data_IF_425177204124
#
_entry.id   IF_425177204124
#
_cell.length_a   1.000
_cell.length_b   1.000
_cell.length_c   1.000
_cell.angle_alpha   90.00
_cell.angle_beta   90.00
_cell.angle_gamma   90.00
#
_symmetry.space_group_name_H-M   'P 1'
#
loop_
_entity.id
_entity.type
_entity.pdbx_description
1 polymer ?
#
# COMPACT_ATOMS: atom_id res chain seq x y z
N UNK A 1 -5.47 0.37 28.80
CA UNK A 1 -5.27 -0.03 27.69
C UNK A 1 -3.53 -0.39 27.50
N UNK A 2 -3.12 -1.65 27.04
CA UNK A 2 -1.59 -1.99 26.47
C UNK A 2 -1.57 -1.82 24.94
N UNK A 3 -1.10 -1.46 24.50
CA UNK A 3 -0.23 -1.15 22.93
C UNK A 3 1.28 -1.76 23.24
N UNK A 4 1.04 -3.36 22.02
CA UNK A 4 2.28 -3.60 21.90
C UNK A 4 3.46 -2.42 20.97
N UNK A 5 4.09 -2.17 21.19
CA UNK A 5 5.30 -1.58 19.90
C UNK A 5 6.26 -2.71 19.46
N UNK A 6 6.30 -2.99 18.28
CA UNK A 6 7.38 -3.55 17.62
C UNK A 6 8.37 -2.96 16.76
N UNK A 7 9.31 -3.11 17.50
CA UNK A 7 10.97 -2.50 17.34
C UNK A 7 11.71 -2.45 16.24
N UNK A 8 11.75 -3.69 15.78
CA UNK A 8 11.95 -4.53 14.38
C UNK A 8 11.09 -4.48 13.26
N UNK A 9 11.61 -3.91 12.10
CA UNK A 9 10.71 -3.96 10.89
C UNK A 9 10.47 -5.76 10.46
N UNK A 10 10.35 -6.36 9.61
CA UNK A 10 9.95 -7.47 9.38
C UNK A 10 11.33 -7.46 8.49
N UNK A 11 12.06 -8.94 8.55
CA UNK A 11 13.07 -9.30 7.88
C UNK A 11 12.46 -9.62 6.10
N UNK A 12 12.92 -8.90 5.20
CA UNK A 12 12.26 -9.15 4.26
C UNK A 12 13.34 -9.98 3.59
N UNK A 13 13.08 -11.19 2.44
CA UNK A 13 14.21 -11.39 1.56
C UNK A 13 14.70 -10.71 0.38
N UNK A 14 13.84 -9.31 -0.10
CA UNK A 14 14.23 -8.25 -0.71
C UNK A 14 15.19 -7.04 0.03
N UNK A 15 15.24 -7.30 1.08
CA UNK A 15 16.32 -6.19 1.70
C UNK A 15 17.14 -6.27 2.95
N UNK A 16 18.12 -5.78 2.39
CA UNK A 16 19.36 -5.84 3.44
C UNK A 16 19.19 -6.00 4.69
N UNK A 17 19.31 -6.51 5.31
CA UNK A 17 19.26 -6.02 7.04
C UNK A 17 20.01 -4.74 7.35
N UNK A 18 21.06 -4.48 7.00
CA UNK A 18 20.96 -2.68 7.64
C UNK A 18 20.17 -1.86 7.01
N UNK A 19 19.63 -2.03 6.18
CA UNK A 19 18.77 -1.33 5.55
C UNK A 19 17.41 -1.33 6.07
N UNK A 20 17.36 -2.88 7.19
CA UNK A 20 15.73 -2.67 7.93
C UNK A 20 15.94 -2.68 9.00
N UNK A 21 17.28 -2.13 9.26
CA UNK A 21 17.50 -1.66 10.94
C UNK A 21 17.29 -0.33 10.62
N UNK A 22 18.08 0.12 9.48
CA UNK A 22 17.51 1.82 9.06
C UNK A 22 16.51 2.49 9.15
N UNK A 23 15.52 1.24 8.92
CA UNK A 23 13.92 1.49 8.61
C UNK A 23 13.50 1.66 9.98
N UNK A 24 13.69 0.28 10.83
CA UNK A 24 13.93 0.13 12.33
C UNK A 24 13.82 1.66 13.01
N UNK A 25 15.13 2.42 13.27
CA UNK A 25 15.39 3.10 13.47
C UNK A 25 14.57 4.32 13.05
N UNK A 26 14.42 4.61 12.10
CA UNK A 26 13.29 5.88 11.56
C UNK A 26 12.19 5.79 11.82
N UNK A 27 11.38 4.81 12.02
CA UNK A 27 9.47 4.33 12.57
C UNK A 27 10.15 4.13 14.03
N UNK A 28 10.92 4.38 14.13
CA UNK A 28 10.99 4.32 16.47
C UNK A 28 10.51 5.44 16.74
N UNK A 29 10.35 6.74 16.53
CA UNK A 29 9.59 7.97 16.78
C UNK A 29 8.08 8.12 16.16
N UNK A 30 7.83 7.72 15.17
CA UNK A 30 6.79 7.15 14.83
C UNK A 30 5.46 6.47 15.94
N UNK A 31 6.32 5.21 15.33
CA UNK A 31 5.79 3.78 16.84
C UNK A 31 5.51 4.38 18.23
N UNK A 32 6.35 5.03 18.60
CA UNK A 32 6.19 5.00 20.13
C UNK A 32 4.89 6.31 19.87
N UNK A 33 5.10 7.29 19.70
CA UNK A 33 4.05 8.31 19.11
C UNK A 33 2.73 8.08 18.91
N UNK A 34 2.89 6.90 17.97
CA UNK A 34 1.19 6.43 17.84
C UNK A 34 0.57 5.35 18.64
N UNK A 35 1.61 5.04 19.65
CA UNK A 35 1.05 3.79 20.67
C UNK A 35 0.24 5.07 21.53
N UNK A 36 1.29 5.74 22.17
CA UNK A 36 1.08 6.90 23.22
C UNK A 36 -0.34 8.00 22.81
N UNK A 37 -0.44 8.52 21.26
CA UNK A 37 -1.55 8.93 20.71
C UNK A 37 -2.58 8.07 20.84
N UNK A 38 -2.85 6.61 20.58
CA UNK A 38 -3.95 5.58 20.77
C UNK A 38 -4.42 4.89 22.43
N UNK A 39 -3.32 5.45 23.25
CA UNK A 39 -3.99 5.31 24.93
C UNK A 39 -4.89 6.19 24.85
N UNK A 40 -3.99 8.16 24.45
CA UNK A 40 -4.79 8.92 24.91
C UNK A 40 -6.25 9.70 24.05
N UNK A 41 -6.72 8.68 23.05
CA UNK A 41 -7.52 8.82 22.16
C UNK A 41 -8.98 8.41 22.83
N UNK A 42 -10.16 8.54 23.05
CA UNK A 42 -10.82 8.19 23.67
C UNK A 42 -11.87 7.33 23.10
N UNK A 43 -12.39 8.32 22.10
CA UNK A 43 -13.41 7.81 20.61
C UNK A 43 -12.34 7.12 19.39
N UNK A 44 -13.16 6.25 19.10
CA UNK A 44 -12.42 5.80 17.98
C UNK A 44 -13.25 5.91 16.84
N UNK A 45 -12.89 6.05 15.69
CA UNK A 45 -13.20 6.64 14.09
C UNK A 45 -14.01 5.25 13.82
N UNK A 46 -14.92 5.38 13.47
CA UNK A 46 -15.62 4.37 12.23
C UNK A 46 -15.14 4.57 11.48
N UNK A 47 -15.10 3.08 10.72
CA UNK A 47 -14.57 2.64 9.27
C UNK A 47 -15.53 1.16 8.62
N UNK A 48 -16.24 2.45 7.86
CA UNK A 48 -16.84 1.39 6.95
C UNK A 48 -16.87 0.66 5.88
N UNK A 49 -16.82 -0.62 5.52
CA UNK A 49 -16.64 -1.43 4.80
C UNK A 49 -17.91 -1.36 3.81
N UNK A 50 -17.88 -1.29 2.49
CA UNK A 50 -19.48 -1.39 1.72
C UNK A 50 -19.25 -3.00 1.62
N UNK A 51 -20.70 -3.65 1.30
CA UNK A 51 -21.24 -4.74 0.81
C UNK A 51 -22.49 -4.99 -0.38
N UNK A 52 -22.59 -5.43 -0.85
CA UNK A 52 -23.98 -5.90 -1.84
C UNK A 52 -23.81 -5.64 -3.18
N UNK A 53 -22.46 -5.51 -3.62
CA UNK A 53 -21.77 -5.37 -5.12
C UNK A 53 -21.04 -6.64 -5.15
N UNK A 54 -20.38 -7.31 -4.38
CA UNK A 54 -19.73 -8.82 -4.38
C UNK A 54 -18.57 -8.39 -4.15
N UNK A 55 -18.37 -7.31 -3.21
CA UNK A 55 -17.05 -6.81 -2.30
C UNK A 55 -16.50 -8.06 -1.70
N UNK A 56 -15.26 -7.97 -1.07
CA UNK A 56 -14.68 -8.85 -0.23
C UNK A 56 -15.39 -9.12 1.16
N UNK A 57 -15.33 -10.43 1.70
CA UNK A 57 -16.05 -10.89 2.90
C UNK A 57 -15.43 -10.61 3.95
N UNK A 58 -15.67 -10.72 4.99
CA UNK A 58 -15.55 -10.68 6.49
C UNK A 58 -13.75 -12.05 6.67
N UNK A 59 -14.16 -13.15 6.21
CA UNK A 59 -13.12 -13.88 5.83
C UNK A 59 -11.92 -13.23 5.07
N UNK A 60 -12.11 -13.28 4.04
CA UNK A 60 -10.92 -12.39 3.03
C UNK A 60 -10.52 -10.96 3.20
N UNK A 61 -10.95 -10.02 4.50
CA UNK A 61 -10.57 -9.06 4.70
C UNK A 61 -10.52 -9.48 6.76
N UNK A 62 -9.86 -10.18 6.85
CA UNK A 62 -10.01 -10.94 8.69
C UNK A 62 -9.28 -10.43 9.39
N UNK A 63 -7.75 -10.53 8.59
CA UNK A 63 -6.33 -10.20 9.26
C UNK A 63 -6.29 -8.28 8.68
N UNK A 64 -6.54 -8.06 8.05
CA UNK A 64 -7.20 -6.08 8.12
C UNK A 64 -7.76 -5.71 9.47
N UNK A 65 -9.22 -6.70 9.09
CA UNK A 65 -9.87 -6.01 9.52
C UNK A 65 -9.76 -6.18 11.61
N UNK A 66 -8.94 -7.66 11.67
CA UNK A 66 -8.39 -7.47 13.42
C UNK A 66 -7.11 -6.44 13.82
N UNK A 67 -6.57 -6.25 12.90
CA UNK A 67 -5.45 -5.10 12.89
C UNK A 67 -6.36 -3.76 12.76
N UNK A 68 -7.38 -3.50 12.50
CA UNK A 68 -8.21 -2.10 12.61
C UNK A 68 -8.84 -1.62 13.91
N UNK A 69 -9.78 -3.17 14.13
CA UNK A 69 -10.38 -3.16 15.12
C UNK A 69 -9.47 -3.29 16.95
N UNK A 70 -8.37 -3.23 16.53
CA UNK A 70 -7.38 -2.59 18.01
C UNK A 70 -7.49 -0.94 18.26
N UNK A 71 -8.08 -0.42 17.07
CA UNK A 71 -7.66 1.26 16.90
C UNK A 71 -9.09 2.12 16.30
N UNK A 72 -9.57 1.15 15.49
CA UNK A 72 -10.62 1.80 15.14
C UNK A 72 -12.21 0.82 15.41
N UNK A 73 -13.36 1.08 15.33
CA UNK A 73 -14.99 0.95 14.95
C UNK A 73 -14.80 0.20 13.77
N UNK A 74 -14.91 -1.19 13.23
CA UNK A 74 -15.53 -1.48 12.19
C UNK A 74 -16.68 -1.91 11.76
N UNK A 75 -17.22 -1.73 10.60
CA UNK A 75 -18.46 -2.24 10.50
C UNK A 75 -18.80 -1.96 8.79
N UNK A 76 -19.65 -3.51 8.47
CA UNK A 76 -20.06 -3.11 7.10
C UNK A 76 -21.63 -2.61 6.77
N UNK A 77 -21.46 -1.51 5.80
CA UNK A 77 -22.75 -1.72 5.40
C UNK A 77 -23.19 -1.39 3.47
N UNK A 78 -24.59 -2.16 4.02
CA UNK A 78 -25.13 -2.43 2.58
C UNK A 78 -25.95 -0.38 2.49
N UNK A 79 -25.28 0.03 0.82
CA UNK A 79 -25.90 1.34 0.53
C UNK A 79 -27.30 1.28 0.08
N UNK A 80 -27.75 0.25 0.10
CA UNK A 80 -29.54 -0.53 -0.39
C UNK A 80 -30.71 1.06 0.34
N UNK A 81 -31.19 1.84 0.85
CA UNK A 81 -31.52 2.72 0.99
C UNK A 81 -31.65 3.32 2.21
N UNK A 82 -31.64 3.36 3.58
CA UNK A 82 -32.09 4.06 4.89
C UNK A 82 -30.90 4.77 4.92
N UNK A 83 -29.20 4.52 5.51
CA UNK A 83 -28.29 5.00 5.91
C UNK A 83 -28.00 6.14 5.23
N UNK A 84 -27.99 7.18 6.22
CA UNK A 84 -27.27 8.51 5.19
C UNK A 84 -25.40 8.06 5.93
N UNK A 85 -24.89 8.13 4.98
CA UNK A 85 -23.11 8.20 5.25
C UNK A 85 -23.39 10.10 6.01
N UNK A 86 -22.31 10.16 6.67
CA UNK A 86 -22.18 11.59 6.93
C UNK A 86 -20.63 11.54 7.63
N UNK A 87 -19.42 12.34 7.58
CA UNK A 87 -18.24 11.97 7.67
C UNK A 87 -18.48 12.04 9.24
N UNK A 88 -19.20 13.12 10.23
CA UNK A 88 -19.09 12.94 11.36
C UNK A 88 -19.50 11.15 12.18
N UNK A 89 -20.14 10.54 11.77
CA UNK A 89 -20.25 9.28 11.71
C UNK A 89 -19.14 8.30 11.37
N UNK A 90 -18.59 8.43 10.15
CA UNK A 90 -17.67 7.42 9.35
C UNK A 90 -16.82 8.16 8.92
N UNK A 91 -15.68 7.89 9.53
CA UNK A 91 -14.69 8.41 9.39
C UNK A 91 -13.87 7.97 7.93
N UNK A 92 -13.86 7.23 7.27
CA UNK A 92 -13.55 6.20 6.31
C UNK A 92 -14.58 5.36 5.92
N UNK A 93 -14.22 5.25 4.27
CA UNK A 93 -15.77 4.43 3.66
C UNK A 93 -14.53 3.59 2.55
N UNK A 94 -14.69 1.88 2.92
CA UNK A 94 -13.45 1.17 1.98
C UNK A 94 -14.11 0.48 0.91
N UNK A 95 -14.03 0.21 -0.05
CA UNK A 95 -14.83 -0.06 -1.20
C UNK A 95 -13.90 -1.22 -1.61
N UNK A 96 -14.14 -2.41 -1.07
CA UNK A 96 -12.80 -3.78 -1.78
C UNK A 96 -13.64 -4.57 -2.57
N UNK A 97 -12.89 -4.80 -3.65
CA UNK A 97 -12.91 -5.24 -4.62
C UNK A 97 -14.55 -5.75 -5.20
N UNK A 98 -15.38 -4.67 -5.29
CA UNK A 98 -16.55 -4.97 -6.25
C UNK A 98 -16.58 -5.71 -7.54
N UNK A 99 -17.59 -6.48 -7.78
CA UNK A 99 -17.73 -7.11 -8.82
C UNK A 99 -19.20 -7.23 -9.71
N UNK A 100 -20.23 -6.52 -9.32
CA UNK A 100 -21.50 -5.65 -9.84
C UNK A 100 -21.78 -4.04 -9.95
N UNK A 101 -22.15 -4.03 -10.70
CA UNK A 101 -23.17 -2.68 -11.06
C UNK A 101 -23.33 -1.80 -9.39
N UNK A 102 -22.88 -0.50 -9.47
CA UNK A 102 -23.53 0.22 -8.55
C UNK A 102 -24.58 0.99 -9.23
N UNK A 103 -25.71 0.91 -8.33
CA UNK A 103 -26.85 1.99 -8.84
C UNK A 103 -26.87 3.65 -8.79
N UNK A 104 -27.78 4.33 -9.49
CA UNK A 104 -27.36 6.02 -9.52
C UNK A 104 -27.73 6.03 -7.85
N UNK A 105 -28.35 5.28 -7.08
CA UNK A 105 -28.57 5.65 -5.38
C UNK A 105 -27.24 5.70 -5.09
N UNK A 106 -26.67 4.40 -5.38
CA UNK A 106 -25.74 4.21 -4.02
C UNK A 106 -24.47 5.24 -4.81
N UNK A 107 -24.20 5.71 -6.04
CA UNK A 107 -23.16 6.21 -5.97
C UNK A 107 -23.18 7.80 -5.72
N UNK A 108 -25.20 7.90 -5.47
CA UNK A 108 -25.05 9.15 -5.16
C UNK A 108 -24.86 9.52 -3.65
N UNK A 109 -24.93 8.52 -2.80
CA UNK A 109 -24.76 8.28 -1.38
C UNK A 109 -23.27 8.46 -1.26
N UNK A 110 -22.66 7.60 -2.70
CA UNK A 110 -21.26 7.97 -2.14
C UNK A 110 -20.69 9.44 -2.43
N UNK A 111 -21.16 9.67 -3.59
CA UNK A 111 -20.62 11.36 -3.95
C UNK A 111 -20.86 11.97 -3.10
N UNK A 112 -22.47 11.81 -2.31
CA UNK A 112 -22.67 13.19 -1.31
C UNK A 112 -21.47 12.90 0.10
N UNK A 113 -21.35 11.83 0.68
CA UNK A 113 -20.68 11.55 1.28
C UNK A 113 -18.78 12.09 1.33
N UNK A 114 -18.51 12.26 0.02
CA UNK A 114 -17.46 13.02 -0.53
C UNK A 114 -17.31 14.68 -0.26
N UNK A 115 -18.81 14.88 -1.00
CA UNK A 115 -18.94 16.56 -0.68
C UNK A 115 -19.10 16.95 0.66
N UNK A 116 -19.45 15.95 1.64
CA UNK A 116 -19.24 16.82 2.92
C UNK A 116 -17.82 16.26 3.49
N UNK A 117 -16.94 15.92 2.74
CA UNK A 117 -15.50 15.82 3.15
C UNK A 117 -15.08 14.45 3.94
N UNK A 118 -15.89 13.32 3.61
CA UNK A 118 -15.83 12.15 3.58
C UNK A 118 -14.89 11.69 2.39
N UNK A 119 -14.15 10.67 3.13
CA UNK A 119 -13.15 9.87 2.81
C UNK A 119 -12.92 8.50 2.26
N UNK A 120 -12.49 7.96 1.39
CA UNK A 120 -12.20 6.87 0.56
C UNK A 120 -11.32 6.27 0.13
N UNK A 121 -11.57 5.00 0.45
CA UNK A 121 -10.45 4.00 -0.25
C UNK A 121 -10.77 2.93 -0.97
N UNK A 122 -10.46 3.32 -2.33
CA UNK A 122 -10.91 2.54 -3.56
C UNK A 122 -9.90 1.13 -3.84
N UNK A 123 -10.49 0.16 -3.68
CA UNK A 123 -9.52 -1.25 -3.99
C UNK A 123 -10.46 -2.28 -5.79
N UNK A 124 -10.12 -1.25 -6.42
CA UNK A 124 -10.82 -2.30 -8.07
C UNK A 124 -10.17 -2.92 -8.73
N UNK A 125 -10.95 -3.67 -9.07
CA UNK A 125 -10.83 -4.25 -10.08
C UNK A 125 -11.16 -4.35 -11.50
N UNK A 126 -10.35 -4.36 -12.51
CA UNK A 126 -11.32 -3.78 -13.76
C UNK A 126 -11.53 -4.77 -14.62
N UNK A 127 -11.30 -6.19 -14.62
CA UNK A 127 -11.12 -7.54 -15.50
C UNK A 127 -11.19 -8.43 -13.74
N UNK A 128 -11.99 -9.31 -14.05
CA UNK A 128 -12.34 -10.51 -13.89
C UNK A 128 -11.47 -11.54 -14.22
N UNK A 129 -10.50 -11.30 -13.40
CA UNK A 129 -8.82 -12.20 -13.70
C UNK A 129 -8.69 -12.82 -12.28
N UNK A 130 -8.80 -14.12 -12.43
CA UNK A 130 -8.52 -14.75 -11.24
C UNK A 130 -7.83 -16.13 -11.51
N UNK A 131 -6.72 -17.12 -10.55
CA UNK A 131 -5.85 -17.80 -11.27
C UNK A 131 -6.68 -18.79 -10.82
N UNK A 132 -7.84 -18.93 -10.24
CA UNK A 132 -8.90 -20.21 -10.02
C UNK A 132 -9.32 -20.37 -11.64
N UNK A 133 -9.67 -19.11 -12.38
CA UNK A 133 -10.44 -19.07 -13.65
C UNK A 133 -9.15 -19.93 -14.59
N UNK A 134 -8.16 -20.42 -14.09
CA UNK A 134 -7.39 -20.74 -14.73
C UNK A 134 -6.76 -22.38 -14.62
N UNK A 135 -7.60 -22.74 -13.65
CA UNK A 135 -8.14 -24.31 -13.52
C UNK A 135 -8.93 -25.05 -14.36
N UNK A 136 -9.50 -24.33 -15.61
CA UNK A 136 -10.03 -25.31 -16.61
C UNK A 136 -9.24 -26.02 -17.31
N UNK A 137 -10.18 -27.08 -18.25
CA UNK A 137 -9.39 -27.69 -19.57
C UNK A 137 -9.59 -27.34 -20.71
N UNK A 138 -9.24 -26.53 -21.65
CA UNK A 138 -7.92 -25.93 -21.64
C UNK A 138 -7.36 -25.24 -20.51
N UNK A 139 -6.78 -24.54 -20.06
CA UNK A 139 -6.18 -23.57 -18.59
C UNK A 139 -6.21 -22.64 -19.23
N UNK A 140 -7.26 -22.05 -20.33
CA UNK A 140 -7.27 -20.57 -20.90
C UNK A 140 -8.53 -19.66 -19.93
N UNK A 141 -8.47 -18.36 -19.83
CA UNK A 141 -9.88 -17.90 -19.69
C UNK A 141 -9.76 -16.16 -20.48
N UNK A 142 -10.32 -15.88 -20.79
CA UNK A 142 -10.32 -14.35 -21.78
C UNK A 142 -11.33 -13.73 -19.98
N UNK A 143 -10.79 -12.77 -19.58
CA UNK A 143 -11.47 -11.99 -18.76
C UNK A 143 -12.17 -10.61 -19.59
N UNK A 144 -12.95 -10.29 -18.27
CA UNK A 144 -14.34 -9.47 -19.27
C UNK A 144 -14.28 -8.21 -18.10
N UNK A 145 -14.34 -7.40 -18.63
CA UNK A 145 -14.84 -6.06 -17.24
C UNK A 145 -15.77 -6.33 -16.22
N UNK A 146 -15.39 -6.06 -15.23
CA UNK A 146 -16.50 -5.67 -14.23
C UNK A 146 -17.56 -4.74 -14.78
N UNK A 147 -18.85 -5.08 -14.61
CA UNK A 147 -19.61 -3.85 -15.12
C UNK A 147 -20.00 -2.96 -13.65
N UNK A 148 -18.56 -2.33 -13.20
CA UNK A 148 -19.08 -1.67 -12.08
C UNK A 148 -19.68 -0.25 -11.98
N UNK A 149 -20.26 0.10 -13.39
CA UNK A 149 -21.01 1.72 -13.38
C UNK A 149 -20.09 2.79 -12.20
N UNK A 150 -19.15 3.00 -11.92
CA UNK A 150 -18.09 3.79 -10.97
C UNK A 150 -17.03 4.77 -11.71
N UNK A 151 -16.78 4.07 -12.69
CA UNK A 151 -15.84 4.88 -13.87
C UNK A 151 -16.22 6.23 -14.02
N UNK A 152 -17.54 6.63 -14.36
CA UNK A 152 -17.85 7.80 -14.78
C UNK A 152 -17.22 8.65 -13.39
N UNK A 153 -17.58 8.61 -11.92
CA UNK A 153 -17.74 8.98 -10.90
C UNK A 153 -15.76 9.29 -10.69
N UNK A 154 -15.01 8.01 -10.78
CA UNK A 154 -13.77 8.03 -10.72
C UNK A 154 -12.86 8.90 -11.61
N UNK A 155 -13.14 9.09 -12.54
CA UNK A 155 -13.16 10.09 -13.67
C UNK A 155 -13.29 11.51 -13.27
N UNK A 156 -14.43 11.75 -13.04
CA UNK A 156 -14.81 13.16 -12.63
C UNK A 156 -14.01 13.29 -11.41
N UNK A 157 -13.35 12.78 -10.30
CA UNK A 157 -12.35 13.05 -9.24
C UNK A 157 -10.77 12.62 -9.89
N UNK A 158 -10.42 12.50 -10.93
CA UNK A 158 -9.49 12.70 -11.50
C UNK A 158 -9.12 11.35 -11.91
N UNK A 159 -8.87 10.65 -11.41
CA UNK A 159 -8.67 8.80 -11.83
C UNK A 159 -9.22 7.97 -13.09
N UNK A 160 -8.49 7.29 -13.62
CA UNK A 160 -9.23 6.63 -14.80
C UNK A 160 -8.39 5.07 -14.86
N UNK A 161 -9.37 3.91 -14.21
CA UNK A 161 -8.30 3.07 -14.43
C UNK A 161 -8.69 2.05 -15.77
N UNK A 162 -7.62 1.57 -16.38
CA UNK A 162 -7.50 1.37 -17.72
C UNK A 162 -8.28 -0.19 -17.80
N UNK A 163 -9.04 -0.45 -19.06
CA UNK A 163 -9.25 -2.12 -18.96
C UNK A 163 -8.34 -3.03 -19.50
N UNK A 164 -6.95 -2.94 -19.10
CA UNK A 164 -5.67 -3.49 -19.36
C UNK A 164 -5.31 -4.37 -17.92
N UNK A 165 -4.39 -5.07 -17.95
CA UNK A 165 -3.48 -5.87 -17.10
C UNK A 165 -1.63 -5.30 -17.10
N UNK A 166 -1.36 -4.98 -16.07
CA UNK A 166 0.18 -4.67 -16.16
C UNK A 166 0.71 -5.93 -15.35
N UNK A 167 1.55 -6.56 -16.52
CA UNK A 167 3.05 -7.58 -16.83
C UNK A 167 4.00 -6.70 -16.39
N UNK A 168 5.13 -7.67 -15.26
CA UNK A 168 5.94 -7.06 -14.61
C UNK A 168 7.12 -8.14 -14.95
N UNK A 169 8.21 -7.99 -14.81
CA UNK A 169 9.28 -9.34 -14.50
C UNK A 169 9.71 -8.89 -13.59
N UNK A 170 9.32 -7.50 -12.32
CA UNK A 170 9.53 -7.74 -11.26
C UNK A 170 8.21 -8.74 -10.48
N UNK A 171 8.10 -9.81 -10.76
CA UNK A 171 6.82 -10.75 -10.06
C UNK A 171 6.80 -11.44 -8.92
N UNK A 172 5.93 -12.05 -8.54
CA UNK A 172 6.03 -13.62 -7.54
C UNK A 172 6.10 -14.39 -8.17
N UNK A 173 5.86 -15.45 -7.91
CA UNK A 173 5.30 -16.99 -8.34
C UNK A 173 4.93 -17.56 -8.31
N UNK A 174 4.26 -18.80 -9.09
CA UNK A 174 3.35 -19.45 -8.40
C UNK A 174 3.53 -21.06 -8.92
N UNK A 175 3.11 -22.14 -8.21
CA UNK A 175 3.71 -23.62 -8.45
C UNK A 175 3.16 -23.64 -9.58
N UNK A 176 3.42 -24.09 -10.64
CA UNK A 176 2.95 -25.48 -11.69
C UNK A 176 3.16 -26.50 -11.19
N UNK A 177 2.32 -27.64 -11.34
CA UNK A 177 2.95 -29.17 -11.04
C UNK A 177 2.23 -30.07 -12.77
N UNK A 178 3.33 -30.90 -13.05
CA UNK A 178 3.23 -31.63 -14.17
C UNK A 178 2.09 -32.86 -13.60
N UNK A 179 0.74 -33.10 -14.22
CA UNK A 179 0.27 -34.40 -14.24
C UNK A 179 1.34 -35.73 -14.03
N UNK A 180 1.32 -35.79 -12.45
CA UNK A 180 2.34 -37.16 -12.53
C UNK A 180 3.24 -37.22 -11.52
N UNK A 181 3.98 -35.35 -11.52
CA UNK A 181 5.50 -35.47 -10.58
C UNK A 181 4.82 -34.94 -9.31
N UNK A 182 5.09 -35.16 -8.17
CA UNK A 182 4.75 -34.73 -6.87
C UNK A 182 6.10 -33.10 -6.70
N UNK A 183 7.00 -33.61 -7.45
CA UNK A 183 7.89 -31.63 -7.30
C UNK A 183 6.65 -30.59 -8.45
N UNK A 184 6.51 -29.30 -7.31
CA UNK A 184 5.73 -28.29 -7.80
C UNK A 184 7.25 -27.34 -8.35
N UNK A 185 7.30 -27.14 -9.02
CA UNK A 185 8.13 -26.31 -9.55
C UNK A 185 8.04 -24.49 -9.75
N UNK A 186 8.33 -23.91 -9.24
CA UNK A 186 8.17 -22.20 -9.00
C UNK A 186 8.28 -21.43 -10.38
N UNK A 187 7.31 -21.17 -10.58
CA UNK A 187 7.49 -19.36 -12.15
C UNK A 187 6.91 -18.37 -12.10
N UNK A 188 8.00 -17.39 -12.09
CA UNK A 188 6.96 -15.75 -12.17
C UNK A 188 6.35 -15.88 -13.02
N UNK A 189 5.01 -15.23 -12.27
CA UNK A 189 3.27 -14.91 -13.01
C UNK A 189 3.56 -13.81 -13.39
N UNK A 190 4.32 -12.95 -14.19
CA UNK A 190 4.55 -11.71 -14.66
C UNK A 190 2.97 -10.57 -14.45
N UNK A 191 1.41 -11.46 -14.14
CA UNK A 191 0.21 -10.66 -13.90
C UNK A 191 0.31 -10.24 -12.22
N UNK A 192 1.87 -10.76 -11.56
CA UNK A 192 1.23 -10.64 -10.25
C UNK A 192 2.61 -9.68 -9.60
N UNK A 193 2.75 -8.29 -10.11
CA UNK A 193 3.68 -7.44 -9.93
C UNK A 193 3.73 -7.59 -8.31
N UNK A 194 5.10 -7.18 -8.14
CA UNK A 194 5.77 -6.88 -6.76
C UNK A 194 6.26 -5.84 -6.71
N UNK A 195 5.40 -4.50 -6.92
CA UNK A 195 5.53 -3.27 -6.54
C UNK A 195 6.68 -2.57 -5.27
N UNK A 196 7.56 -2.01 -5.66
CA UNK A 196 8.57 -0.99 -4.39
C UNK A 196 8.24 -0.18 -4.89
N UNK A 197 7.18 0.29 -3.60
CA UNK A 197 6.99 2.34 -3.78
C UNK A 197 8.44 3.17 -3.47
N UNK A 198 8.31 3.89 -4.84
CA UNK A 198 9.89 4.72 -4.92
C UNK A 198 9.44 6.50 -4.02
N UNK A 199 8.12 6.49 -3.76
CA UNK A 199 7.63 7.83 -3.32
C UNK A 199 8.57 8.17 -1.72
N UNK A 200 7.97 9.51 -1.54
CA UNK A 200 8.34 9.88 -0.20
C UNK A 200 7.08 9.80 0.71
N UNK A 201 6.34 9.78 0.45
CA UNK A 201 4.96 9.89 0.99
C UNK A 201 4.80 9.29 2.19
N UNK A 202 4.20 9.84 3.76
CA UNK A 202 3.92 8.90 4.59
C UNK A 202 3.59 7.58 4.73
N UNK A 203 2.48 7.42 3.37
CA UNK A 203 1.82 5.55 3.42
C UNK A 203 2.75 4.35 2.83
N UNK A 204 3.72 5.42 2.32
CA UNK A 204 4.69 4.20 1.08
C UNK A 204 5.80 4.47 1.83
N UNK A 205 6.85 5.44 2.46
CA UNK A 205 8.13 5.77 2.75
C UNK A 205 8.43 4.38 3.80
N UNK A 206 9.41 3.79 3.74
CA UNK A 206 10.71 3.01 4.34
C UNK A 206 9.97 1.69 4.25
N UNK A 207 8.49 1.40 3.08
CA UNK A 207 7.42 0.17 2.72
C UNK A 207 8.65 -0.43 1.74
N UNK A 208 8.06 -2.17 2.33
CA UNK A 208 8.69 -3.03 1.30
C UNK A 208 7.95 -3.35 0.37
N UNK A 209 8.45 -4.46 -0.56
CA UNK A 209 7.48 -4.65 -1.92
C UNK A 209 6.06 -5.08 -1.45
N UNK A 210 5.17 -4.50 -2.27
CA UNK A 210 3.66 -5.01 -2.40
C UNK A 210 3.25 -6.12 -3.43
N UNK A 211 3.04 -6.62 -3.09
CA UNK A 211 2.30 -8.23 -4.05
C UNK A 211 1.22 -7.66 -4.56
N UNK A 212 0.92 -6.71 -6.11
CA UNK A 212 -0.01 -7.23 -6.23
C UNK A 212 -1.08 -8.14 -7.48
N UNK A 213 -2.33 -8.25 -7.51
CA UNK A 213 -2.65 -9.64 -8.14
C UNK A 213 -3.84 -8.94 -9.69
N UNK A 214 -3.40 -9.54 -10.53
CA UNK A 214 -4.06 -8.88 -12.17
C UNK A 214 -4.27 -7.53 -11.77
N UNK A 215 -3.45 -6.47 -11.60
CA UNK A 215 -3.82 -5.18 -11.57
C UNK A 215 -3.52 -4.21 -12.81
N UNK A 216 -4.07 -3.44 -13.16
CA UNK A 216 -4.75 -3.13 -14.00
C UNK A 216 -3.94 -1.18 -14.21
N UNK A 217 -3.60 -0.32 -15.21
CA UNK A 217 -3.00 1.01 -15.11
C UNK A 217 -3.97 2.11 -14.64
N UNK A 218 -3.30 2.83 -14.09
CA UNK A 218 -4.29 4.04 -13.77
C UNK A 218 -3.48 5.08 -14.00
N UNK A 219 -4.76 6.09 -14.93
CA UNK A 219 -4.42 7.59 -15.59
C UNK A 219 -4.82 8.40 -14.83
N UNK A 220 -3.86 9.67 -14.59
CA UNK A 220 -4.39 10.87 -13.80
C UNK A 220 -5.25 12.27 -14.91
N UNK A 221 -6.51 12.28 -14.44
CA UNK A 221 -6.87 13.10 -15.55
C UNK A 221 -7.18 14.43 -15.15
N UNK A 222 -7.17 15.88 -15.70
CA UNK A 222 -7.20 16.82 -15.40
C UNK A 222 -8.58 16.95 -14.63
N UNK A 223 -8.95 17.25 -13.75
CA UNK A 223 -10.16 17.60 -13.00
C UNK A 223 -10.92 19.05 -13.67
N UNK A 224 -12.23 19.59 -13.11
CA UNK A 224 -12.18 20.72 -13.26
C UNK A 224 -11.61 21.54 -11.71
N UNK A 225 -11.84 21.13 -10.92
CA UNK A 225 -11.33 21.51 -9.55
C UNK A 225 -9.91 21.22 -9.25
N UNK A 226 -9.47 21.79 -8.76
CA UNK A 226 -7.71 21.70 -7.88
C UNK A 226 -8.05 20.14 -7.15
N UNK A 227 -7.89 19.58 -7.65
CA UNK A 227 -7.49 17.67 -6.72
C UNK A 227 -5.80 17.72 -7.12
N UNK A 228 -4.34 17.62 -5.99
CA UNK A 228 -3.57 17.18 -6.46
C UNK A 228 -3.49 15.54 -6.23
N UNK A 229 -2.94 14.65 -7.00
CA UNK A 229 -2.61 13.78 -7.73
C UNK A 229 -0.77 13.17 -7.47
N UNK A 230 -1.14 12.86 -6.01
CA UNK A 230 0.21 11.88 -5.77
C UNK A 230 0.35 10.20 -6.00
N UNK A 231 0.94 10.04 -7.08
CA UNK A 231 1.37 8.62 -7.56
C UNK A 231 1.92 7.69 -5.89
N UNK A 232 1.18 6.82 -5.33
CA UNK A 232 1.35 6.02 -4.28
C UNK A 232 2.65 4.62 -4.81
N UNK A 233 1.93 4.35 -5.86
CA UNK A 233 2.06 2.62 -6.63
C UNK A 233 2.59 2.67 -7.76
N UNK A 234 3.62 2.56 -7.90
CA UNK A 234 3.83 2.15 -9.70
C UNK A 234 4.55 0.58 -9.88
N UNK A 235 4.71 0.38 -11.44
CA UNK A 235 5.57 -1.14 -11.35
C UNK A 235 6.51 -0.69 -11.44
N UNK A 236 7.63 -1.61 -12.00
CA UNK A 236 8.91 -1.28 -12.42
C UNK A 236 9.15 -0.88 -13.38
N UNK A 237 10.04 -0.12 -14.19
CA UNK A 237 10.37 0.16 -15.50
C UNK A 237 10.81 -0.91 -16.61
N UNK A 238 10.56 -2.42 -16.24
CA UNK A 238 10.14 -3.46 -17.10
C UNK A 238 8.82 -4.20 -17.29
N UNK A 239 7.85 -2.82 -17.29
CA UNK A 239 6.42 -3.32 -17.67
C UNK A 239 5.54 -3.42 -18.96
N UNK A 240 5.00 -4.28 -19.01
CA UNK A 240 4.70 -4.48 -20.19
C UNK A 240 2.43 -3.92 -20.34
N UNK A 241 1.98 -4.02 -21.16
CA UNK A 241 0.49 -3.49 -20.68
C UNK A 241 -0.19 -4.65 -21.74
N UNK A 242 -1.10 -5.22 -21.17
CA UNK A 242 -2.13 -5.97 -22.23
C UNK A 242 -3.59 -5.60 -22.03
N UNK A 243 -4.34 -5.15 -23.12
CA UNK A 243 -5.75 -4.66 -23.09
C UNK A 243 -6.45 -5.52 -23.56
N UNK A 244 -8.01 -5.79 -22.81
CA UNK A 244 -8.61 -6.32 -23.55
C UNK A 244 -9.22 -6.37 -24.66
N UNK A 245 -9.42 -7.24 -25.60
CA UNK A 245 -9.38 -8.66 -25.13
C UNK A 245 -7.77 -9.55 -24.87
N UNK A 246 -7.91 -10.15 -23.79
CA UNK A 246 -6.70 -10.88 -23.08
C UNK A 246 -6.66 -12.53 -22.96
N UNK A 247 -6.18 -13.08 -23.83
CA UNK A 247 -6.05 -14.53 -23.73
C UNK A 247 -5.32 -14.43 -22.26
N UNK A 248 -5.33 -15.34 -21.06
CA UNK A 248 -4.64 -15.43 -20.05
C UNK A 248 -4.57 -16.86 -19.71
N UNK A 249 -3.14 -17.95 -20.01
CA UNK A 249 -2.82 -18.71 -20.03
C UNK A 249 -1.91 -19.08 -19.58
N UNK A 250 -1.10 -20.37 -19.64
CA UNK A 250 -0.31 -20.55 -18.56
C UNK A 250 1.26 -21.00 -19.67
N UNK A 251 0.91 -20.82 -21.51
CA UNK A 251 1.80 -20.82 -22.36
C UNK A 251 2.85 -19.46 -21.90
N UNK A 252 2.76 -18.54 -21.53
CA UNK A 252 3.47 -17.26 -21.79
C UNK A 252 4.74 -18.19 -20.38
N UNK A 253 4.43 -19.25 -19.78
CA UNK A 253 5.63 -19.71 -18.72
C UNK A 253 6.42 -20.65 -19.36
N UNK A 254 6.01 -21.14 -20.66
CA UNK A 254 7.20 -22.13 -21.43
C UNK A 254 8.30 -21.56 -22.17
N UNK A 255 8.26 -20.02 -22.41
CA UNK A 255 9.21 -19.70 -23.06
C UNK A 255 9.63 -17.81 -21.91
N UNK A 256 10.77 -17.85 -22.05
CA UNK A 256 11.41 -16.73 -21.45
C UNK A 256 10.69 -15.20 -21.70
N UNK A 257 10.35 -14.78 -21.23
CA UNK A 257 9.69 -12.90 -21.66
C UNK A 257 10.48 -12.18 -22.52
N UNK A 258 10.07 -12.30 -23.61
CA UNK A 258 10.86 -11.21 -24.66
C UNK A 258 11.22 -9.59 -23.86
N UNK A 259 12.38 -9.48 -23.74
CA UNK A 259 12.30 -8.30 -22.89
C UNK A 259 11.89 -7.21 -23.68
N UNK A 260 12.15 -7.18 -25.06
CA UNK A 260 12.16 -6.10 -25.73
C UNK A 260 10.13 -5.60 -25.25
N UNK A 261 9.45 -6.34 -25.54
CA UNK A 261 7.63 -6.26 -24.80
C UNK A 261 7.80 -5.76 -23.59
N UNK A 262 8.66 -5.61 -22.57
CA UNK A 262 8.32 -5.08 -21.39
C UNK A 262 9.17 -3.36 -21.92
N UNK A 263 8.51 -2.52 -22.47
CA UNK A 263 8.99 -1.23 -22.69
C UNK A 263 8.48 -0.19 -22.11
N UNK A 264 7.24 -0.69 -21.38
CA UNK A 264 6.35 0.60 -20.85
C UNK A 264 6.55 1.37 -19.88
N UNK A 265 7.57 0.95 -19.17
CA UNK A 265 8.39 1.81 -17.85
C UNK A 265 7.65 1.93 -16.61
N UNK A 266 7.41 2.77 -16.13
CA UNK A 266 6.78 3.34 -14.82
C UNK A 266 5.33 3.13 -14.60
N UNK A 267 4.24 1.97 -14.66
CA UNK A 267 3.00 2.33 -14.59
C UNK A 267 1.98 2.60 -13.49
N UNK A 268 1.46 3.40 -13.23
CA UNK A 268 0.71 3.36 -12.05
C UNK A 268 -0.07 2.32 -11.71
N UNK A 269 -0.43 2.15 -10.41
CA UNK A 269 -1.27 1.06 -10.35
C UNK A 269 -1.66 1.60 -8.61
N UNK A 270 -1.76 2.25 -8.24
CA UNK A 270 -2.18 3.52 -6.97
C UNK A 270 -2.02 4.97 -6.71
N UNK A 271 -3.15 5.52 -6.91
CA UNK A 271 -3.03 7.22 -6.26
C UNK A 271 -3.54 7.17 -5.22
N UNK A 272 -3.24 8.61 -4.85
CA UNK A 272 -3.95 9.12 -3.46
C UNK A 272 -3.91 10.99 -4.40
N UNK A 273 -5.54 10.68 -4.39
CA UNK A 273 -6.19 12.21 -4.65
C UNK A 273 -6.73 12.66 -3.31
N UNK A 274 -6.14 14.36 -3.39
CA UNK A 274 -6.47 15.41 -2.50
C UNK A 274 -6.58 16.73 -3.19
N UNK A 275 -7.75 17.37 -2.36
CA UNK A 275 -8.28 18.69 -2.44
C UNK A 275 -9.51 18.41 -2.79
N UNK A 276 -10.34 20.12 -3.45
CA UNK A 276 -11.92 19.79 -3.36
C UNK A 276 -12.23 18.73 -4.87
N UNK A 277 -13.39 18.30 -5.05
CA UNK A 277 -14.21 17.21 -5.94
C UNK A 277 -15.22 18.09 -6.40
N UNK A 278 -15.31 17.91 -7.75
CA UNK A 278 -17.17 18.22 -8.42
C UNK A 278 -17.96 17.17 -8.42
N UNK A 279 -18.97 17.20 -8.11
CA UNK A 279 -19.94 16.36 -7.70
C UNK A 279 -20.13 15.84 -9.23
N UNK A 280 -20.17 14.40 -8.96
CA UNK A 280 -20.54 13.39 -10.54
C UNK A 280 -21.88 14.09 -10.75
N UNK A 281 -23.17 14.45 -10.20
CA UNK A 281 -24.00 14.49 -10.25
C UNK A 281 -24.11 16.05 -10.46
N UNK A 282 -23.26 17.20 -10.62
CA UNK A 282 -23.08 18.27 -10.84
C UNK A 282 -24.12 18.40 -12.22
N UNK A 283 -25.17 19.69 -12.26
CA UNK A 283 -25.76 19.34 -13.10
C UNK A 283 -27.34 18.55 -14.03
N UNK A 284 -27.52 17.16 -12.84
CA UNK A 284 -28.06 16.59 -12.75
C UNK A 284 -29.07 16.56 -11.65
N UNK A 285 -29.15 17.23 -10.99
CA UNK A 285 -30.13 16.97 -9.74
C UNK A 285 -31.39 18.62 -10.23
N UNK A 286 -32.81 17.56 -10.56
CA UNK A 286 -33.80 17.96 -10.64
C UNK A 286 -34.32 18.93 -9.37
N UNK A 287 -35.11 19.82 -9.82
CA UNK A 287 -35.76 20.79 -8.48
C UNK A 287 -36.72 20.10 -7.95
N UNK A 288 -37.15 19.17 -8.22
CA UNK A 288 -37.99 18.04 -7.62
C UNK A 288 -37.26 17.25 -6.69
N UNK A 289 -36.21 16.74 -7.25
CA UNK A 289 -35.00 15.90 -6.36
C UNK A 289 -34.85 16.37 -5.27
N UNK A 290 -34.05 18.37 -5.15
CA UNK A 290 -33.70 18.80 -4.23
C UNK A 290 -35.09 18.96 -3.34
N UNK A 291 -36.20 19.16 -3.87
CA UNK A 291 -37.47 19.55 -2.52
C UNK A 291 -37.08 18.35 -1.88
N UNK A 292 -37.19 17.09 -2.37
CA UNK A 292 -38.03 16.14 -1.87
C UNK A 292 -36.11 15.48 -1.05
N UNK A 293 -35.18 15.77 -1.36
CA UNK A 293 -33.72 15.55 -0.39
C UNK A 293 -33.99 16.39 0.73
N UNK A 294 -34.64 17.84 0.37
CA UNK A 294 -34.28 18.88 1.98
C UNK A 294 -35.69 18.50 2.82
N UNK A 295 -36.53 17.87 2.09
CA UNK A 295 -37.66 17.06 3.01
C UNK A 295 -37.09 15.73 3.97
N UNK A 296 -36.30 15.17 3.64
CA UNK A 296 -34.86 14.48 4.48
C UNK A 296 -33.87 14.46 4.82
N UNK A 297 -33.79 16.12 5.20
CA UNK A 297 -32.74 16.23 5.32
C UNK A 297 -31.50 16.21 5.20
N UNK A 298 -31.39 15.97 3.32
CA UNK A 298 -29.97 15.48 2.76
C UNK A 298 -29.55 16.82 2.04
N UNK A 299 -28.59 17.59 2.62
CA UNK A 299 -27.96 18.37 1.94
C UNK A 299 -27.07 18.39 0.91
N UNK A 300 -27.97 18.43 -0.34
CA UNK A 300 -26.92 18.29 -1.70
C UNK A 300 -25.98 19.50 -1.85
N UNK A 301 -24.59 18.83 -2.06
CA UNK A 301 -23.56 19.75 -2.90
C UNK A 301 -23.19 19.26 -3.65
N UNK A 302 -22.36 20.17 -4.86
CA UNK A 302 -21.92 20.12 -6.18
C UNK A 302 -20.22 20.24 -5.61
N UNK A 303 -19.84 20.86 -4.77
CA UNK A 303 -18.56 20.78 -4.44
C UNK A 303 -17.96 19.95 -2.95
N UNK A 304 -17.14 19.27 -3.03
CA UNK A 304 -16.58 19.10 -1.46
C UNK A 304 -16.04 19.92 -0.54
N UNK A 305 -15.96 19.21 0.75
CA UNK A 305 -15.09 20.12 1.11
C UNK A 305 -13.62 19.51 1.42
N UNK A 306 -12.68 20.25 1.78
CA UNK A 306 -10.95 19.54 0.95
C UNK A 306 -11.60 18.36 1.91
N UNK A 307 -11.16 17.60 0.76
CA UNK A 307 -11.22 15.69 1.40
C UNK A 307 -10.21 14.96 0.33
N UNK A 308 -10.05 13.48 0.82
CA UNK A 308 -9.27 13.14 0.11
C UNK A 308 -9.44 11.13 -0.14
N UNK A 309 -8.77 10.74 -0.96
CA UNK A 309 -9.40 9.08 -1.31
C UNK A 309 -8.08 8.53 -2.35
N UNK A 310 -8.23 7.19 -1.65
CA UNK A 310 -6.93 6.34 -2.46
C UNK A 310 -7.89 5.79 -3.70
N UNK A 311 -7.25 5.38 -4.56
CA UNK A 311 -7.42 4.47 -5.69
C UNK A 311 -6.56 3.29 -5.81
N UNK A 312 -6.43 2.74 -5.73
CA UNK A 312 -5.80 0.95 -6.06
C UNK A 312 -6.40 0.01 -6.94
N UNK A 313 -5.54 -0.56 -8.34
CA UNK A 313 -6.76 -0.54 -9.06
C UNK A 313 -6.34 -2.41 -8.71
N UNK A 314 -6.10 -2.55 -7.67
CA UNK A 314 -6.41 -4.28 -7.40
C UNK A 314 -7.18 -4.26 -6.38
N UNK A 315 -8.12 -5.09 -5.90
CA UNK A 315 -8.85 -5.45 -5.01
C UNK A 315 -8.51 -6.23 -4.17
N UNK A 316 -7.56 -7.46 -4.54
CA UNK A 316 -6.58 -8.57 -3.68
C UNK A 316 -5.42 -8.15 -3.01
N UNK A 317 -5.27 -6.39 -3.03
CA UNK A 317 -3.91 -5.93 -2.23
C UNK A 317 -4.39 -6.19 -0.42
N UNK A 318 -5.71 -6.43 -0.22
CA UNK A 318 -6.42 -5.70 0.85
C UNK A 318 -7.12 -7.63 1.41
N UNK A 319 -6.58 -8.54 0.59
CA UNK A 319 -7.28 -9.81 0.66
C UNK A 319 -6.20 -11.20 1.49
N UNK A 320 -6.42 -11.88 2.35
CA UNK A 320 -6.01 -12.56 2.95
C UNK A 320 -6.35 -14.08 2.72
N UNK A 321 -5.58 -14.76 2.56
CA UNK A 321 -5.51 -16.32 2.05
C UNK A 321 -6.40 -16.59 3.35
N UNK A 322 -7.42 -17.49 2.61
CA UNK A 322 -8.51 -17.87 3.93
C UNK A 322 -8.67 -19.38 3.68
N UNK A 323 -7.65 -19.80 4.76
CA UNK A 323 -6.87 -21.62 5.19
C UNK A 323 -8.28 -22.39 5.06
N UNK A 324 -9.56 -22.04 6.02
CA UNK A 324 -10.58 -22.49 6.77
C UNK A 324 -11.40 -22.11 6.72
N UNK A 325 -12.41 -22.11 5.70
CA UNK A 325 -14.07 -20.73 6.24
C UNK A 325 -15.10 -21.15 7.53
N UNK A 326 -14.63 -22.65 7.74
CA UNK A 326 -14.96 -23.02 9.05
C UNK A 326 -14.64 -22.69 10.40
N UNK A 327 -13.37 -22.91 10.64
CA UNK A 327 -12.37 -22.64 11.64
C UNK A 327 -11.97 -21.35 11.65
N UNK A 328 -12.90 -20.37 10.60
CA UNK A 328 -12.14 -19.19 10.78
C UNK A 328 -11.07 -18.53 10.44
N UNK A 329 -10.23 -19.57 9.80
CA UNK A 329 -8.83 -19.63 9.67
C UNK A 329 -8.42 -18.63 8.81
N UNK A 330 -7.09 -17.87 8.52
CA UNK A 330 -6.94 -16.72 7.21
C UNK A 330 -5.47 -17.18 7.86
N UNK A 331 -4.60 -16.81 7.10
CA UNK A 331 -3.34 -16.19 7.29
C UNK A 331 -3.31 -14.63 6.70
N UNK A 332 -1.88 -14.02 7.40
CA UNK A 332 -1.60 -12.87 7.60
C UNK A 332 -1.93 -11.95 6.26
N UNK A 333 -2.10 -11.40 5.89
CA UNK A 333 -2.14 -10.14 4.82
C UNK A 333 -1.04 -9.96 4.39
N UNK A 334 -1.03 -10.38 3.09
CA UNK A 334 0.23 -9.95 1.75
C UNK A 334 1.52 -11.49 2.29
N UNK A 335 1.03 -12.81 3.30
CA UNK A 335 1.55 -13.57 3.24
C UNK A 335 1.85 -14.61 1.67
N UNK A 336 2.67 -14.75 0.45
CA UNK A 336 2.52 -15.05 -0.40
C UNK A 336 3.36 -17.04 0.37
N UNK A 337 1.82 -17.54 0.12
CA UNK A 337 1.89 -19.27 0.38
C UNK A 337 3.09 -20.27 -0.13
N UNK A 338 3.35 -19.39 -0.93
CA UNK A 338 4.12 -20.23 -2.24
C UNK A 338 5.69 -19.71 -2.19
N UNK A 339 5.92 -19.08 -1.91
CA UNK A 339 7.39 -18.33 -1.45
C UNK A 339 7.95 -18.02 0.28
N UNK A 340 6.73 -18.40 0.69
CA UNK A 340 6.81 -18.58 2.16
C UNK A 340 7.04 -17.32 2.79
N UNK A 341 7.06 -16.04 1.89
CA UNK A 341 7.85 -14.71 2.52
C UNK A 341 6.14 -13.67 2.51
N UNK A 342 6.79 -12.79 3.59
CA UNK A 342 5.28 -11.87 3.66
C UNK A 342 5.38 -9.97 2.98
N UNK A 343 5.15 -10.12 2.00
CA UNK A 343 4.73 -8.52 1.60
C UNK A 343 4.06 -7.48 2.23
N UNK A 344 4.57 -6.26 2.23
CA UNK A 344 3.82 -5.00 2.75
C UNK A 344 2.65 -4.29 2.48
N UNK A 345 1.59 -5.36 2.15
CA UNK A 345 0.38 -5.05 1.71
C UNK A 345 -0.20 -4.75 3.00
N UNK A 346 0.31 -5.29 4.07
CA UNK A 346 -0.78 -5.01 5.26
C UNK A 346 -0.06 -3.50 5.78
N UNK A 347 0.75 -3.52 6.12
CA UNK A 347 1.48 -2.04 6.19
C UNK A 347 1.19 -0.95 5.33
N UNK A 348 0.81 -1.12 3.76
CA UNK A 348 0.28 -0.17 2.89
C UNK A 348 -1.20 0.14 3.44
N UNK A 349 -1.91 -0.61 3.96
CA UNK A 349 -3.06 -0.41 3.98
C UNK A 349 -3.30 -0.02 5.52
N UNK A 350 -2.55 0.00 6.43
CA UNK A 350 -2.92 0.26 7.40
C UNK A 350 -2.20 2.13 7.63
N UNK A 351 -0.91 2.15 6.73
CA UNK A 351 -0.79 3.35 6.43
C UNK A 351 -1.74 4.46 5.73
N UNK A 352 -2.21 4.11 4.42
CA UNK A 352 -3.50 4.45 3.80
C UNK A 352 -4.32 4.80 4.92
N UNK A 353 -4.68 4.23 5.55
CA UNK A 353 -6.35 4.36 6.49
C UNK A 353 -5.61 5.13 7.19
N UNK A 354 -4.74 5.35 8.42
CA UNK A 354 -4.15 6.26 8.56
C UNK A 354 -3.87 7.26 8.72
N UNK A 355 -3.29 7.76 7.19
CA UNK A 355 -3.06 8.82 6.08
C UNK A 355 -4.36 9.49 5.68
N UNK A 356 -5.40 8.93 5.07
CA UNK A 356 -7.02 8.91 5.26
C UNK A 356 -7.44 9.30 6.33
N UNK A 357 -7.51 9.02 7.57
CA UNK A 357 -8.11 9.73 8.95
C UNK A 357 -7.23 10.42 9.59
N UNK A 358 -6.05 10.51 9.93
CA UNK A 358 -5.37 11.78 10.21
C UNK A 358 -4.13 11.88 9.74
N UNK A 359 -3.85 13.11 8.48
CA UNK A 359 -2.89 13.12 7.38
C UNK A 359 -1.64 14.29 8.75
N UNK A 360 -2.11 15.02 9.44
CA UNK A 360 -1.17 16.14 10.23
C UNK A 360 -0.88 15.16 11.39
N UNK A 361 -1.25 13.91 11.77
CA UNK A 361 -1.06 13.34 13.12
C UNK A 361 0.21 12.46 13.19
N UNK A 362 0.22 11.69 13.49
CA UNK A 362 1.44 11.14 13.90
C UNK A 362 2.13 10.48 12.82
N UNK A 363 1.75 10.33 11.61
CA UNK A 363 2.27 9.65 10.25
C UNK A 363 3.14 10.28 9.59
N UNK A 364 2.79 11.37 9.98
CA UNK A 364 3.85 12.65 9.34
C UNK A 364 5.38 12.47 9.96
N UNK A 365 5.43 11.96 11.12
CA UNK A 365 6.65 12.00 11.68
C UNK A 365 7.44 10.50 11.14
N UNK A 366 6.71 9.71 10.05
CA UNK A 366 7.24 8.61 8.93
C UNK A 366 8.32 9.10 7.83
N UNK A 367 7.97 10.95 7.69
CA UNK A 367 8.34 11.36 6.18
C UNK A 367 9.88 11.93 7.00
N UNK A 368 10.45 11.81 7.91
CA UNK A 368 11.38 12.57 8.70
C UNK A 368 12.60 11.57 8.23
N UNK A 369 13.95 12.15 7.71
CA UNK A 369 15.17 10.97 6.96
C UNK A 369 15.73 11.09 8.78
N UNK A 370 15.86 9.72 9.10
CA UNK A 370 17.26 9.71 10.05
C UNK A 370 18.36 8.65 8.94
N UNK A 371 19.19 9.84 8.81
CA UNK A 371 20.28 8.87 8.10
C UNK A 371 21.20 8.54 9.31
N UNK A 372 20.86 7.22 9.23
CA UNK A 372 22.15 6.40 10.11
C UNK A 372 23.55 6.90 9.42
N UNK A 373 24.36 7.08 9.71
CA UNK A 373 26.21 7.50 9.42
C UNK A 373 26.00 6.15 9.17
N UNK A 374 25.56 4.82 8.52
CA UNK A 374 26.69 3.56 8.46
C UNK A 374 27.60 3.37 8.14
N UNK A 375 28.41 2.76 8.36
CA UNK A 375 30.41 2.58 8.27
C UNK A 375 30.30 1.98 6.65
N UNK A 376 30.59 2.87 6.19
CA UNK A 376 31.22 2.52 4.38
C UNK A 376 32.49 1.15 4.62
N UNK A 377 31.59 0.02 4.57
CA UNK A 377 32.58 -0.99 4.52
C UNK A 377 33.48 -1.29 3.74
N UNK A 378 33.31 -0.49 2.70
CA UNK A 378 34.29 -0.43 1.24
C UNK A 378 35.39 0.35 1.73
N UNK A 379 35.14 1.34 2.11
CA UNK A 379 35.94 2.30 2.64
C UNK A 379 36.99 2.09 3.30
N UNK A 380 36.58 1.54 4.37
CA UNK A 380 37.29 0.86 6.02
C UNK A 380 37.66 -0.19 5.77
N UNK A 381 37.44 -1.40 4.40
CA UNK A 381 38.62 -2.12 3.82
C UNK A 381 39.47 -1.55 3.42
N UNK A 382 39.35 -0.57 2.55
CA UNK A 382 40.25 -0.02 1.43
C UNK A 382 41.11 1.04 2.55
N UNK A 383 40.76 1.51 3.35
CA UNK A 383 41.68 2.52 4.67
C UNK A 383 42.03 1.45 6.17
N UNK A 384 41.70 0.20 5.82
CA UNK A 384 41.89 -0.25 7.07
C UNK A 384 43.77 -0.25 7.50
N UNK A 385 43.99 -0.36 6.12
CA UNK A 385 45.66 -0.35 7.13
C UNK A 385 46.04 0.38 8.02
N UNK A 386 45.84 1.83 7.03
CA UNK A 386 46.00 3.16 7.69
C UNK A 386 45.17 3.38 8.91
N UNK A 387 44.56 3.14 9.34
CA UNK A 387 43.33 2.96 10.46
C UNK A 387 44.10 2.50 11.66
N UNK A 388 44.92 0.84 11.36
CA UNK A 388 45.32 0.09 12.19
C UNK A 388 46.59 0.80 12.62
N UNK A 389 47.10 1.10 11.21
CA UNK A 389 48.85 2.03 11.77
C UNK A 389 48.72 3.16 12.61
N UNK A 390 47.76 4.29 12.19
CA UNK A 390 47.40 5.23 13.31
C UNK A 390 47.31 4.86 14.58
N UNK A 391 46.43 3.62 14.90
CA UNK A 391 46.23 3.31 16.06
C UNK A 391 47.26 1.93 16.59
N UNK A 392 48.48 2.12 16.00
CA UNK A 392 49.02 1.16 16.67
C UNK A 392 50.61 2.26 17.09
N UNK A 393 50.41 2.61 16.17
CA UNK A 393 51.78 4.18 16.23
C UNK A 393 51.54 5.18 17.09
N UNK A 394 50.10 6.11 17.27
CA UNK A 394 49.73 6.59 17.83
C UNK A 394 49.72 6.73 19.53
N UNK A 395 49.60 5.32 20.20
CA UNK A 395 49.58 5.19 21.49
C UNK A 395 51.49 5.11 21.83
N UNK A 396 51.62 4.26 21.09
CA UNK A 396 53.56 4.23 21.17
C UNK A 396 54.45 5.48 20.83
N UNK A 397 53.69 6.19 20.15
CA UNK A 397 54.32 7.94 20.09
C UNK A 397 54.20 8.33 21.20
N UNK A 398 52.80 8.45 22.37
CA UNK A 398 52.33 8.92 22.98
C UNK A 398 53.46 8.28 24.25
N UNK A 399 53.58 7.11 24.37
CA UNK A 399 54.38 6.38 25.54
C UNK A 399 55.98 7.06 25.51
N UNK A 400 56.40 7.10 23.99
CA UNK A 400 57.45 7.15 23.80
C UNK A 400 58.06 8.85 24.23
N UNK A 401 56.97 9.74 23.66
CA UNK A 401 56.71 11.21 24.02
C UNK A 401 57.00 11.26 25.78
N UNK A 402 55.72 10.53 26.26
CA UNK A 402 55.75 10.53 27.94
C UNK A 402 57.25 10.17 28.72
N UNK A 403 57.70 8.89 27.92
CA UNK A 403 58.85 8.33 28.79
C UNK A 403 60.33 9.63 28.13
N UNK A 404 60.45 9.86 26.98
CA UNK A 404 61.08 11.21 27.04
C UNK A 404 61.00 12.30 28.10
N UNK A 405 59.67 12.77 27.87
CA UNK A 405 59.78 14.15 28.51
C UNK A 405 59.85 13.27 30.11
N UNK A 406 59.28 12.62 30.45
CA UNK A 406 59.60 12.01 32.32
C UNK A 406 61.56 11.63 32.44
N UNK A 407 62.05 11.44 31.45
CA UNK A 407 64.00 11.14 31.40
C UNK A 407 64.03 12.60 31.63
N UNK A 408 63.55 13.56 30.41
CA UNK A 408 64.06 15.13 30.44
C UNK A 408 63.81 15.76 32.04
N UNK A 409 62.59 15.64 32.55
CA UNK A 409 62.52 16.36 34.06
C UNK A 409 63.21 15.38 34.62
N UNK A 410 63.18 14.00 34.95
CA UNK A 410 64.30 13.29 35.91
C UNK A 410 65.85 14.21 35.85
N UNK A 411 66.12 13.95 34.89
CA UNK A 411 67.15 14.54 34.41
C UNK A 411 67.96 15.90 34.73
N UNK A 412 66.86 16.68 34.95
CA UNK A 412 66.66 18.04 35.84
C UNK A 412 66.64 18.36 36.77
N UNK A 413 65.94 17.23 37.67
CA UNK A 413 65.73 17.07 38.99
C UNK A 413 66.72 16.40 39.96
N UNK A 414 67.63 15.41 39.27
CA UNK A 414 68.36 14.68 39.98
C UNK A 414 69.97 14.28 39.16
N UNK A 415 69.91 15.43 38.53
CA UNK A 415 71.54 15.28 38.09
C UNK A 415 72.23 17.00 38.54
N UNK A 416 72.66 16.18 39.51
CA UNK A 416 73.08 17.32 40.68
C UNK A 416 74.08 16.09 41.10
#
# INVERSE_FOLDING_TARGET
RRIPVKLLENESPSLNPEVVINNSVTLLEYKLANAIKKILTPQRPVILFTRGHGELNELQTGDLEASLQQFYDTDRITLDSLVQLSPQKCALLIVAKPRSSFSEQDKFKIDQYVMQGGRILWMIDRLNADLDSLRGSPPRFLPTDYPLNIEDMLFKYGARIQPDLVLDLESSSIPLGSRGSQQLELYKWYYFPTVMPVGNHPIVKNLDRVELHFCSSIDTIRTKTAVNKTILLTSSKYSRLQFSPIDLNFDLLRYDPDPAKFNKGNQTVGVLLEGVFASNYENRVSQEMLAGLKQLNVNYRNESEPTRMIVISDGDVAANFVRDPNAKEWYPLGYNRFEGSTYANKDLMLNAIEYLIDPNGVIEARAKEVKLRLLDTVKARKEQTQWRLINIAVPLLFLGLFGWFFNWRRKRRYAR
#
